data_IF_328000579731
#
_entry.id   IF_328000579731
#
_cell.length_a   1.000
_cell.length_b   1.000
_cell.length_c   1.000
_cell.angle_alpha   90.00
_cell.angle_beta   90.00
_cell.angle_gamma   90.00
#
_symmetry.space_group_name_H-M   'P 1'
#
loop_
_entity.id
_entity.type
_entity.pdbx_description
1 polymer ?
#
# COMPACT_ATOMS: atom_id res chain seq x y z
N UNK A 1 18.39 11.79 -22.80
CA UNK A 1 18.29 13.47 -21.79
C UNK A 1 18.47 14.57 -23.06
N UNK A 2 17.35 15.47 -22.14
CA UNK A 2 17.64 17.09 -23.35
C UNK A 2 19.12 17.69 -22.95
N UNK A 3 19.72 16.89 -21.65
CA UNK A 3 20.86 17.42 -21.67
C UNK A 3 22.46 16.71 -22.23
N UNK A 4 21.96 15.97 -23.13
CA UNK A 4 23.10 15.05 -23.96
C UNK A 4 22.61 15.57 -25.04
N UNK A 5 21.64 16.10 -25.53
CA UNK A 5 21.38 16.80 -27.11
C UNK A 5 21.98 17.98 -27.31
N UNK A 6 21.94 18.97 -26.20
CA UNK A 6 22.66 19.97 -25.68
C UNK A 6 24.17 19.57 -26.11
N UNK A 7 24.87 18.42 -25.24
CA UNK A 7 26.05 18.21 -25.75
C UNK A 7 26.73 17.60 -27.09
N UNK A 8 25.61 17.16 -27.63
CA UNK A 8 25.83 16.81 -28.95
C UNK A 8 25.89 17.99 -30.06
N UNK A 9 25.46 19.10 -29.80
CA UNK A 9 25.00 20.12 -30.43
C UNK A 9 26.55 21.20 -29.98
N UNK A 10 26.83 21.09 -28.78
CA UNK A 10 27.75 21.33 -28.22
C UNK A 10 29.38 21.12 -29.14
N UNK A 11 29.42 19.63 -28.95
CA UNK A 11 30.39 19.22 -29.76
C UNK A 11 30.51 18.76 -30.85
N UNK A 12 29.24 18.38 -31.63
CA UNK A 12 29.29 18.22 -33.09
C UNK A 12 29.24 19.26 -33.87
N UNK A 13 28.05 20.36 -33.33
CA UNK A 13 27.66 21.41 -34.45
C UNK A 13 28.25 22.83 -33.94
N UNK A 14 29.06 23.12 -32.64
CA UNK A 14 29.29 24.09 -32.15
C UNK A 14 28.45 25.05 -31.76
N UNK A 15 27.94 24.52 -31.16
CA UNK A 15 26.40 25.74 -30.28
C UNK A 15 26.88 25.60 -28.87
N UNK A 16 27.27 27.02 -28.59
CA UNK A 16 27.55 27.76 -27.07
C UNK A 16 26.44 27.08 -26.44
N UNK A 17 26.62 27.44 -25.35
CA UNK A 17 25.81 26.69 -23.93
C UNK A 17 24.21 27.70 -23.92
N UNK A 18 24.46 29.10 -24.61
CA UNK A 18 22.98 29.28 -24.87
C UNK A 18 22.25 29.19 -25.91
N UNK A 19 22.73 28.56 -27.12
CA UNK A 19 22.14 27.99 -28.46
C UNK A 19 21.86 26.74 -28.32
N UNK A 20 22.68 26.16 -27.25
CA UNK A 20 22.29 24.69 -27.28
C UNK A 20 20.88 24.68 -26.27
N UNK A 21 20.42 25.52 -25.07
CA UNK A 21 19.59 26.00 -24.25
C UNK A 21 18.23 25.93 -25.41
N UNK A 22 18.36 27.00 -26.22
CA UNK A 22 17.15 27.82 -27.29
C UNK A 22 17.22 26.04 -28.05
N UNK A 23 17.92 25.34 -28.47
CA UNK A 23 17.96 24.43 -28.94
C UNK A 23 17.03 23.14 -28.42
N UNK A 24 17.30 23.02 -26.97
CA UNK A 24 16.15 22.33 -25.91
C UNK A 24 15.27 22.74 -25.72
N UNK A 25 14.63 23.79 -25.84
CA UNK A 25 13.07 25.12 -25.45
C UNK A 25 12.63 25.04 -26.91
N UNK A 26 13.49 24.66 -27.69
CA UNK A 26 12.62 24.48 -29.04
C UNK A 26 11.73 22.58 -29.18
N UNK A 27 12.54 22.17 -28.60
CA UNK A 27 12.55 20.63 -28.42
C UNK A 27 11.11 20.22 -27.40
N UNK A 28 11.08 21.02 -26.74
CA UNK A 28 10.00 20.85 -25.84
C UNK A 28 9.06 21.60 -26.16
N UNK A 29 9.42 22.63 -26.82
CA UNK A 29 7.98 23.11 -27.65
C UNK A 29 7.30 22.34 -28.92
N UNK A 30 7.98 21.37 -29.33
CA UNK A 30 7.82 21.06 -30.69
C UNK A 30 6.50 20.53 -31.16
N UNK A 31 6.16 19.28 -29.98
CA UNK A 31 4.67 19.11 -30.20
C UNK A 31 3.58 19.76 -29.93
N UNK A 32 3.82 21.48 -30.16
CA UNK A 32 2.69 22.46 -30.19
C UNK A 32 2.73 23.56 -31.45
N UNK A 33 3.69 23.58 -31.76
CA UNK A 33 4.27 24.31 -32.95
C UNK A 33 5.00 24.44 -34.09
N UNK A 34 5.75 23.42 -33.99
CA UNK A 34 6.74 22.88 -35.11
C UNK A 34 7.73 24.40 -35.26
N UNK A 35 9.04 23.60 -35.25
CA UNK A 35 10.15 24.82 -34.73
C UNK A 35 11.69 24.24 -34.69
N UNK A 36 12.11 23.07 -34.74
CA UNK A 36 13.21 22.56 -34.98
C UNK A 36 14.16 22.80 -36.64
N UNK A 37 13.16 22.96 -37.43
CA UNK A 37 13.74 22.82 -38.58
C UNK A 37 14.67 24.17 -38.89
N UNK A 38 14.24 25.74 -38.17
CA UNK A 38 14.98 26.29 -38.26
C UNK A 38 16.73 25.99 -37.71
N UNK A 39 17.00 25.10 -36.48
CA UNK A 39 18.17 24.93 -36.61
C UNK A 39 19.01 24.06 -37.46
N UNK A 40 18.38 23.74 -38.31
CA UNK A 40 18.61 22.53 -39.19
C UNK A 40 19.98 22.89 -40.02
N UNK A 41 20.00 24.07 -40.68
CA UNK A 41 21.12 24.68 -40.85
C UNK A 41 22.78 24.75 -40.11
N UNK A 42 22.07 25.25 -38.82
CA UNK A 42 23.16 25.60 -37.73
C UNK A 42 23.61 24.32 -37.41
N UNK A 43 22.89 23.31 -37.32
CA UNK A 43 23.58 22.06 -36.79
C UNK A 43 24.53 21.09 -37.91
N UNK A 44 23.91 21.10 -39.26
CA UNK A 44 24.15 20.14 -40.49
C UNK A 44 25.32 21.50 -40.56
N UNK A 45 25.54 22.12 -40.96
CA UNK A 45 26.67 23.43 -41.48
C UNK A 45 28.05 23.29 -40.12
N UNK A 46 27.62 23.47 -38.95
CA UNK A 46 28.40 23.31 -38.14
C UNK A 46 29.21 22.19 -37.81
N UNK A 47 28.33 20.70 -38.37
CA UNK A 47 29.23 19.76 -38.12
C UNK A 47 29.89 19.38 -39.33
N UNK A 48 29.71 20.16 -40.94
CA UNK A 48 30.19 19.69 -42.13
C UNK A 48 31.92 20.56 -42.02
N UNK A 49 31.90 21.79 -40.77
CA UNK A 49 32.91 22.53 -40.48
C UNK A 49 33.55 21.80 -39.76
N UNK A 50 33.43 21.14 -39.18
CA UNK A 50 34.34 20.23 -37.88
C UNK A 50 34.57 18.87 -38.66
N UNK A 51 34.33 18.49 -40.30
CA UNK A 51 34.27 17.70 -40.53
C UNK A 51 33.96 15.71 -40.48
N UNK A 52 32.57 16.30 -40.10
CA UNK A 52 31.66 15.61 -40.64
C UNK A 52 31.31 15.42 -41.88
N UNK A 53 30.93 14.28 -42.43
CA UNK A 53 29.82 13.39 -43.43
C UNK A 53 28.97 14.26 -43.72
N UNK A 54 27.81 14.99 -44.46
CA UNK A 54 26.84 15.47 -44.76
C UNK A 54 25.52 14.12 -44.27
N UNK A 55 25.88 13.30 -44.47
CA UNK A 55 24.76 12.07 -44.16
C UNK A 55 24.73 11.72 -43.14
N UNK A 56 26.23 11.87 -42.68
CA UNK A 56 26.19 11.89 -40.95
C UNK A 56 25.48 12.66 -40.23
N UNK A 57 25.44 14.07 -40.42
CA UNK A 57 24.97 14.79 -39.84
C UNK A 57 23.36 15.20 -39.87
N UNK A 58 22.81 15.29 -41.47
CA UNK A 58 21.84 15.00 -41.28
C UNK A 58 20.95 13.68 -40.55
N UNK A 59 21.94 12.58 -40.38
CA UNK A 59 21.30 11.12 -39.49
C UNK A 59 20.94 11.80 -38.05
N UNK A 60 22.17 12.47 -37.58
CA UNK A 60 22.02 13.30 -36.11
C UNK A 60 20.82 14.38 -36.02
N UNK A 61 20.75 15.37 -37.00
CA UNK A 61 19.31 16.06 -36.96
C UNK A 61 17.58 15.60 -37.15
N UNK A 62 17.77 14.13 -37.62
CA UNK A 62 16.60 13.50 -37.70
C UNK A 62 16.39 12.95 -36.27
N UNK A 63 17.82 12.47 -35.89
CA UNK A 63 17.74 11.56 -34.41
C UNK A 63 17.34 12.53 -33.22
N UNK A 64 17.65 14.21 -33.51
CA UNK A 64 17.69 14.65 -32.44
C UNK A 64 15.96 15.37 -32.91
N UNK A 65 15.32 15.52 -33.97
CA UNK A 65 13.75 15.58 -34.13
C UNK A 65 13.39 14.26 -33.20
N UNK A 66 13.57 13.24 -33.99
CA UNK A 66 12.78 12.35 -33.19
C UNK A 66 12.66 11.73 -31.47
N UNK A 67 13.60 12.66 -31.03
CA UNK A 67 13.87 12.92 -29.35
C UNK A 67 13.39 13.77 -28.97
N UNK A 68 12.86 15.12 -29.87
CA UNK A 68 12.08 16.09 -29.23
C UNK A 68 10.50 15.70 -28.37
N UNK A 69 10.07 14.22 -29.14
CA UNK A 69 8.84 13.71 -28.70
C UNK A 69 9.07 12.87 -27.22
N UNK A 70 10.09 12.56 -26.51
CA UNK A 70 10.52 11.84 -25.35
C UNK A 70 11.67 12.13 -24.90
N UNK A 71 12.14 13.53 -25.16
CA UNK A 71 13.32 14.16 -24.58
C UNK A 71 12.53 14.45 -23.09
N UNK A 72 13.66 14.02 -22.32
CA UNK A 72 13.26 14.09 -20.49
C UNK A 72 14.31 14.80 -19.84
N UNK A 73 14.08 15.83 -19.34
CA UNK A 73 15.31 16.11 -18.29
C UNK A 73 15.96 15.42 -17.35
N UNK A 74 17.66 15.43 -17.30
CA UNK A 74 18.40 14.52 -16.34
C UNK A 74 18.41 15.20 -15.22
N UNK A 75 18.69 16.50 -15.09
CA UNK A 75 18.68 17.09 -13.36
C UNK A 75 17.26 16.25 -12.89
N UNK A 76 15.97 16.41 -13.50
CA UNK A 76 14.72 15.77 -12.85
C UNK A 76 14.82 14.79 -12.62
N UNK A 77 14.99 13.52 -13.46
CA UNK A 77 15.40 12.05 -13.65
C UNK A 77 16.26 11.73 -12.31
N UNK A 78 17.24 12.40 -12.48
CA UNK A 78 18.47 12.32 -10.88
C UNK A 78 17.77 12.85 -9.74
N UNK A 79 16.96 13.43 -9.48
CA UNK A 79 16.59 14.10 -8.30
C UNK A 79 15.70 12.93 -7.74
N UNK A 80 14.53 12.45 -8.41
CA UNK A 80 13.85 11.26 -8.51
C UNK A 80 14.27 10.44 -8.46
N UNK A 81 15.10 9.33 -9.07
CA UNK A 81 16.06 8.53 -8.37
C UNK A 81 16.86 8.32 -7.56
N UNK A 82 17.31 9.38 -6.94
CA UNK A 82 18.12 9.74 -5.60
C UNK A 82 16.78 9.39 -4.32
N UNK A 83 15.36 10.13 -4.17
CA UNK A 83 15.03 9.11 -4.03
C UNK A 83 14.15 7.87 -4.00
N UNK A 84 14.33 7.34 -4.92
CA UNK A 84 14.03 6.10 -5.61
C UNK A 84 15.09 5.31 -4.95
N UNK A 85 16.23 5.55 -5.32
CA UNK A 85 17.26 4.75 -4.65
C UNK A 85 17.34 4.63 -2.99
N UNK A 86 17.23 6.05 -2.70
CA UNK A 86 17.27 5.72 -0.63
C UNK A 86 15.79 4.83 -0.39
N UNK A 87 14.98 5.07 -0.93
CA UNK A 87 13.29 4.27 -0.57
C UNK A 87 14.00 2.71 0.05
N UNK A 88 14.67 2.73 -2.25
CA UNK A 88 14.82 0.93 -1.83
C UNK A 88 16.16 0.00 -1.15
N UNK A 89 16.82 1.07 -0.71
CA UNK A 89 18.05 0.79 0.72
C UNK A 89 16.98 0.90 1.38
N UNK A 90 16.76 1.84 1.72
CA UNK A 90 15.95 1.74 3.77
C UNK A 90 14.99 0.02 3.24
N UNK A 91 13.94 -0.17 2.52
CA UNK A 91 13.37 -1.40 1.74
C UNK A 91 14.49 -2.58 2.02
N UNK A 92 15.66 -2.89 1.68
CA UNK A 92 16.55 -3.78 1.29
C UNK A 92 17.22 -4.08 2.81
N UNK A 93 17.62 -3.09 3.10
CA UNK A 93 18.59 -3.14 4.61
C UNK A 93 18.13 -2.69 5.70
N UNK A 94 16.82 -1.94 5.66
CA UNK A 94 15.91 -1.40 7.21
C UNK A 94 14.49 -2.13 6.73
N UNK A 95 13.87 -2.87 6.23
CA UNK A 95 12.72 -3.32 6.03
C UNK A 95 11.78 -2.79 7.17
N UNK A 96 12.10 -3.28 8.45
CA UNK A 96 11.25 -2.79 9.76
C UNK A 96 10.83 -1.23 9.88
N UNK A 97 12.29 -0.75 9.95
CA UNK A 97 11.79 0.99 9.44
C UNK A 97 11.12 1.41 8.97
N UNK A 98 11.26 0.91 7.29
CA UNK A 98 10.60 0.97 6.05
C UNK A 98 9.15 0.85 6.23
N UNK A 99 8.76 -0.20 6.86
CA UNK A 99 7.18 -0.34 7.40
C UNK A 99 6.42 0.69 8.27
N UNK A 100 7.36 1.01 9.32
CA UNK A 100 7.27 1.86 10.50
C UNK A 100 6.66 2.83 9.83
N UNK A 101 7.48 3.82 9.12
CA UNK A 101 7.21 4.94 8.71
C UNK A 101 6.32 4.95 7.37
N UNK A 102 6.24 3.88 6.31
CA UNK A 102 5.38 3.94 6.06
C UNK A 102 3.69 3.92 6.63
N UNK A 103 3.55 3.00 7.76
CA UNK A 103 2.17 2.97 8.08
C UNK A 103 1.77 4.59 9.30
N UNK A 104 3.13 5.15 9.36
CA UNK A 104 3.16 6.38 9.94
C UNK A 104 3.07 7.32 9.42
N UNK A 105 2.84 7.27 8.44
CA UNK A 105 2.82 8.01 7.27
C UNK A 105 1.21 7.84 6.47
N UNK A 106 0.68 7.11 6.91
CA UNK A 106 -0.72 7.02 6.22
C UNK A 106 -2.09 8.34 6.49
N UNK A 107 -2.58 8.32 5.70
CA UNK A 107 -2.94 7.43 4.37
C UNK A 107 -1.90 8.12 3.45
N UNK A 108 -1.54 7.13 2.74
CA UNK A 108 -0.57 7.44 1.46
C UNK A 108 -0.35 6.46 0.30
N UNK A 109 -0.57 6.50 -0.84
CA UNK A 109 0.05 5.69 -1.74
C UNK A 109 -0.97 4.63 -2.03
N UNK A 110 -0.44 3.10 -3.18
CA UNK A 110 -1.38 2.94 -3.29
C UNK A 110 -2.04 1.23 -2.31
N UNK A 111 -0.86 1.54 -1.90
CA UNK A 111 -1.24 0.54 -0.78
C UNK A 111 -1.51 0.49 0.97
N UNK A 112 -2.66 -0.35 1.05
CA UNK A 112 -2.96 -0.14 2.90
C UNK A 112 -1.99 -0.78 3.49
N UNK A 113 -2.77 -0.48 4.78
CA UNK A 113 -1.98 -0.62 6.18
C UNK A 113 -1.82 -2.11 6.14
N UNK A 114 -2.74 -2.70 6.00
CA UNK A 114 -3.20 -4.47 5.81
C UNK A 114 -1.83 -4.72 5.00
N UNK A 115 -2.21 -4.42 3.66
CA UNK A 115 -1.13 -4.96 2.70
C UNK A 115 0.76 -4.69 3.06
N UNK A 116 0.72 -3.83 3.42
CA UNK A 116 1.75 -3.46 3.80
C UNK A 116 2.73 -4.29 5.02
N UNK A 117 1.44 -4.82 6.06
CA UNK A 117 2.18 -5.40 7.35
C UNK A 117 2.10 -7.08 6.61
N UNK A 118 1.22 -7.36 5.75
CA UNK A 118 1.26 -8.85 5.53
C UNK A 118 2.54 -8.84 4.40
N UNK A 119 2.45 -7.96 3.88
CA UNK A 119 4.29 -8.02 2.79
C UNK A 119 5.58 -8.16 3.89
N UNK A 120 5.27 -7.26 4.59
CA UNK A 120 6.47 -7.23 5.84
C UNK A 120 6.69 -8.69 6.33
N UNK A 121 5.63 -9.13 7.00
CA UNK A 121 5.13 -9.98 7.42
C UNK A 121 5.96 -11.53 6.41
N UNK A 122 5.45 -11.76 5.66
CA UNK A 122 6.07 -12.55 4.30
C UNK A 122 8.18 -12.40 4.03
N UNK A 123 8.14 -11.15 4.34
CA UNK A 123 9.78 -11.17 4.23
C UNK A 123 10.58 -11.61 5.72
N UNK A 124 9.29 -11.85 6.39
CA UNK A 124 10.30 -11.70 8.15
C UNK A 124 10.29 -11.08 9.01
N UNK A 125 9.82 -9.90 8.86
CA UNK A 125 9.27 -8.99 9.95
C UNK A 125 8.38 -9.51 10.75
N UNK A 126 8.88 -9.01 12.20
CA UNK A 126 7.83 -9.18 13.37
C UNK A 126 6.90 -7.76 13.34
N UNK A 127 5.70 -8.48 13.38
CA UNK A 127 4.72 -7.38 13.60
C UNK A 127 3.95 -7.64 14.92
N UNK A 128 3.74 -6.56 16.01
CA UNK A 128 3.13 -6.54 17.37
C UNK A 128 2.25 -5.98 17.43
N UNK A 129 0.47 -6.07 17.84
CA UNK A 129 -0.17 -5.45 17.91
C UNK A 129 -0.11 -4.12 18.78
N UNK A 130 -1.23 -3.38 19.17
CA UNK A 130 -1.06 -2.36 19.49
C UNK A 130 -1.96 -3.09 21.04
N UNK A 131 -0.99 -2.17 22.17
CA UNK A 131 -1.33 -3.17 23.31
C UNK A 131 -0.85 -1.23 24.16
N UNK A 132 -2.41 -1.27 24.95
CA UNK A 132 -2.11 -0.15 26.07
C UNK A 132 -1.07 0.09 26.98
N UNK A 133 -0.70 -1.15 26.70
CA UNK A 133 0.85 -1.26 27.94
C UNK A 133 2.32 -0.61 27.80
N UNK A 134 2.02 -0.69 26.11
CA UNK A 134 3.21 -0.23 25.69
C UNK A 134 3.17 0.51 24.25
N UNK A 135 2.46 0.64 23.57
CA UNK A 135 2.15 1.45 22.32
C UNK A 135 1.55 2.70 22.61
N UNK A 136 2.64 3.38 21.84
CA UNK A 136 1.81 4.72 21.73
C UNK A 136 1.00 5.39 20.98
N UNK A 137 1.00 6.75 20.25
CA UNK A 137 0.12 7.01 19.35
C UNK A 137 0.55 6.79 18.00
N UNK A 138 2.23 6.39 17.63
CA UNK A 138 2.86 6.13 15.82
C UNK A 138 3.43 4.68 16.46
N UNK A 139 3.16 4.01 15.44
CA UNK A 139 3.89 2.34 15.31
C UNK A 139 5.16 3.01 15.42
N UNK A 140 6.02 1.91 16.17
CA UNK A 140 7.49 2.39 16.35
C UNK A 140 8.16 0.60 16.67
N UNK A 141 9.16 1.24 16.97
CA UNK A 141 10.40 -0.09 16.05
C UNK A 141 10.78 -0.95 18.42
N UNK A 142 10.66 -2.13 17.95
CA UNK A 142 10.96 -2.73 19.01
C UNK A 142 12.30 -3.34 19.31
N UNK A 143 13.15 -3.84 20.17
CA UNK A 143 14.01 -5.14 20.07
C UNK A 143 13.40 -6.20 19.70
N UNK A 144 13.79 -7.41 18.86
CA UNK A 144 12.87 -8.20 18.91
C UNK A 144 13.87 -9.65 19.03
N UNK A 145 15.39 -9.39 19.12
CA UNK A 145 16.23 -10.08 19.19
C UNK A 145 16.86 -11.15 17.85
N UNK A 146 16.14 -10.39 16.76
CA UNK A 146 16.62 -10.94 15.34
C UNK A 146 17.46 -9.54 14.83
N UNK A 147 17.85 -9.97 13.43
CA UNK A 147 18.91 -8.76 12.87
C UNK A 147 18.01 -7.00 12.57
N UNK A 148 16.74 -7.69 12.77
CA UNK A 148 15.72 -6.93 12.18
C UNK A 148 14.59 -6.44 13.12
N UNK A 149 14.44 -5.11 13.52
CA UNK A 149 13.57 -4.99 14.90
C UNK A 149 12.57 -5.20 14.29
N UNK A 150 11.43 -5.46 15.20
CA UNK A 150 9.69 -5.74 16.00
C UNK A 150 9.18 -4.12 15.38
N UNK A 151 7.82 -4.72 14.25
CA UNK A 151 7.55 -3.36 14.44
C UNK A 151 6.00 -3.23 15.33
N UNK A 152 6.19 -2.54 16.12
CA UNK A 152 4.82 -2.63 16.94
C UNK A 152 3.99 -1.32 16.30
N UNK A 153 2.70 -2.25 16.77
CA UNK A 153 1.29 -1.08 15.98
C UNK A 153 1.28 0.23 16.55
N UNK A 154 0.63 1.50 16.43
CA UNK A 154 0.75 2.33 16.88
C UNK A 154 -1.16 2.19 17.34
N UNK A 155 -1.74 3.05 18.26
CA UNK A 155 -2.88 3.53 18.54
C UNK A 155 -3.55 4.27 17.40
N UNK A 156 -3.16 4.90 16.36
CA UNK A 156 -3.52 5.73 15.39
C UNK A 156 -4.01 5.26 14.01
N UNK A 157 -3.83 3.46 14.16
CA UNK A 157 -4.22 2.85 13.21
C UNK A 157 -5.75 2.54 13.60
N UNK A 158 -6.00 2.68 14.97
CA UNK A 158 -7.51 2.34 15.22
C UNK A 158 -8.52 3.66 14.82
N UNK A 159 -9.59 2.89 14.07
CA UNK A 159 -10.56 3.80 13.73
C UNK A 159 -11.51 4.68 15.10
N UNK A 160 -11.50 5.63 14.70
CA UNK A 160 -12.01 6.44 15.74
C UNK A 160 -11.09 6.75 17.12
N UNK A 161 -9.78 5.91 17.15
CA UNK A 161 -8.85 6.89 18.19
C UNK A 161 -8.41 8.13 18.40
N UNK A 162 -8.14 8.67 19.79
CA UNK A 162 -8.25 10.27 20.24
C UNK A 162 -6.50 10.17 19.44
N UNK A 163 -5.41 11.17 19.21
CA UNK A 163 -4.77 11.60 19.54
C UNK A 163 -4.61 12.20 21.14
N UNK A 164 -5.27 12.70 21.45
CA UNK A 164 -5.66 13.62 23.06
C UNK A 164 -5.48 12.22 23.89
N UNK A 165 -6.50 11.48 23.58
CA UNK A 165 -6.62 9.93 24.64
C UNK A 165 -5.22 9.39 24.47
N UNK A 166 -4.76 9.00 23.19
CA UNK A 166 -3.62 8.19 23.12
C UNK A 166 -2.30 9.04 24.11
N UNK A 167 -2.34 10.20 24.23
CA UNK A 167 -1.44 11.01 25.40
C UNK A 167 -1.72 10.77 26.51
N UNK A 168 -3.27 10.80 27.01
CA UNK A 168 -3.54 10.32 28.27
C UNK A 168 -3.15 9.33 28.83
N UNK A 169 -3.11 8.09 28.01
CA UNK A 169 -2.92 6.83 28.35
C UNK A 169 -1.19 6.62 28.63
N UNK A 170 -0.61 7.30 27.44
CA UNK A 170 0.80 7.65 27.23
C UNK A 170 1.48 8.27 29.13
N UNK A 171 0.83 9.11 29.48
CA UNK A 171 1.26 9.94 30.59
C UNK A 171 0.90 9.24 31.89
N UNK A 172 -0.57 8.79 31.92
CA UNK A 172 -0.65 7.66 32.81
C UNK A 172 -0.23 6.57 33.02
N UNK A 173 0.19 6.11 31.77
CA UNK A 173 1.03 4.66 31.90
C UNK A 173 2.84 5.02 32.41
N UNK A 174 3.36 5.86 32.05
CA UNK A 174 4.67 6.85 33.02
C UNK A 174 4.83 6.53 34.08
N UNK A 175 3.77 6.84 35.05
CA UNK A 175 3.88 7.30 36.45
C UNK A 175 3.26 5.52 37.26
N UNK A 176 2.87 4.48 36.38
CA UNK A 176 2.82 3.00 36.71
C UNK A 176 2.03 2.31 35.72
N UNK A 177 2.53 1.00 35.62
CA UNK A 177 1.70 -0.53 35.05
C UNK A 177 0.04 0.14 35.53
N UNK A 178 -0.47 -0.36 34.71
CA UNK A 178 -2.49 -0.28 34.47
C UNK A 178 -2.44 -1.88 35.48
N UNK A 179 -3.71 -2.07 36.22
CA UNK A 179 -3.73 -3.12 37.10
C UNK A 179 -5.32 -3.48 36.45
N UNK A 180 -5.77 -2.80 36.01
CA UNK A 180 -7.24 -3.42 35.38
C UNK A 180 -7.66 -2.32 34.24
N UNK A 181 -8.74 -2.98 33.16
CA UNK A 181 -9.43 -2.14 32.46
C UNK A 181 -9.85 -0.69 33.20
N UNK A 182 -10.64 -0.68 34.57
CA UNK A 182 -11.11 0.01 35.14
C UNK A 182 -9.70 1.04 35.86
N UNK A 183 -8.79 0.61 36.28
CA UNK A 183 -7.52 1.97 36.67
C UNK A 183 -6.94 2.72 35.01
N UNK A 184 -6.80 1.40 34.11
CA UNK A 184 -6.88 2.65 32.84
C UNK A 184 -7.86 3.61 32.45
N UNK A 185 -9.45 3.23 32.62
CA UNK A 185 -9.85 4.41 32.42
C UNK A 185 -10.69 5.10 33.18
N UNK A 186 -9.94 5.46 34.69
CA UNK A 186 -10.05 6.17 35.54
C UNK A 186 -8.72 7.07 35.66
N UNK A 187 -7.42 6.63 35.34
CA UNK A 187 -6.01 7.31 35.26
C UNK A 187 -5.97 8.25 34.29
N UNK A 188 -6.43 7.61 32.63
CA UNK A 188 -6.36 7.74 31.65
C UNK A 188 -7.66 8.97 31.09
N UNK A 189 -8.93 9.05 32.32
CA UNK A 189 -10.01 10.06 32.07
C UNK A 189 -11.11 9.47 30.75
N UNK A 190 -10.88 8.43 30.74
CA UNK A 190 -11.00 7.54 29.45
C UNK A 190 -13.08 7.43 29.12
N UNK A 191 -13.25 7.65 28.50
CA UNK A 191 -14.90 7.95 27.98
C UNK A 191 -15.38 6.33 27.56
N UNK A 192 -17.19 6.53 27.15
CA UNK A 192 -17.25 4.82 26.81
C UNK A 192 -16.86 4.86 25.39
N UNK A 193 -17.32 5.87 24.77
CA UNK A 193 -16.00 5.73 23.24
C UNK A 193 -14.32 4.97 22.95
N UNK A 194 -13.75 5.75 24.28
CA UNK A 194 -12.90 5.14 24.07
C UNK A 194 -12.46 4.00 24.76
N UNK A 195 -13.09 3.87 25.43
CA UNK A 195 -13.07 1.94 25.81
C UNK A 195 -13.65 1.28 24.78
N UNK A 196 -14.74 1.31 24.05
CA UNK A 196 -15.01 0.72 23.23
C UNK A 196 -14.46 0.74 22.08
N UNK A 197 -13.51 1.41 21.69
CA UNK A 197 -12.63 1.58 20.33
C UNK A 197 -11.41 0.84 20.82
N UNK A 198 -11.07 0.94 22.08
CA UNK A 198 -9.94 0.33 22.43
C UNK A 198 -9.91 -1.33 22.53
N UNK A 199 -11.34 -1.67 22.90
CA UNK A 199 -11.57 -2.78 23.57
C UNK A 199 -11.97 -3.59 21.78
N UNK A 200 -12.49 -3.05 21.17
CA UNK A 200 -12.94 -3.52 19.52
C UNK A 200 -11.67 -3.79 18.98
N UNK A 201 -10.47 -2.63 19.18
CA UNK A 201 -9.56 -3.08 18.66
C UNK A 201 -8.40 -4.38 19.02
N UNK A 202 -8.64 -4.75 19.78
CA UNK A 202 -8.30 -5.80 21.11
C UNK A 202 -6.67 -4.77 21.63
N UNK A 203 -6.76 -3.92 21.80
CA UNK A 203 -5.85 -3.08 22.48
C UNK A 203 -5.86 -3.32 24.29
N UNK A 204 -6.43 -4.13 24.56
CA UNK A 204 -6.79 -4.24 26.43
C UNK A 204 -6.08 -5.70 26.73
N UNK A 205 -5.57 -6.80 25.32
CA UNK A 205 -5.58 -8.12 25.36
C UNK A 205 -4.61 -8.27 27.07
N UNK A 206 -3.48 -7.51 27.19
CA UNK A 206 -2.84 -7.63 28.23
C UNK A 206 -3.15 -7.86 29.73
N UNK A 207 -4.92 -6.88 30.17
CA UNK A 207 -5.31 -6.43 31.14
C UNK A 207 -6.25 -7.87 31.49
N UNK A 208 -7.34 -7.72 30.02
CA UNK A 208 -8.39 -8.54 29.91
C UNK A 208 -8.30 -10.14 29.47
N UNK A 209 -7.25 -10.30 28.91
CA UNK A 209 -7.37 -11.60 28.33
C UNK A 209 -7.88 -11.69 27.03
N UNK A 210 -9.03 -11.31 26.63
CA UNK A 210 -9.34 -11.79 25.53
C UNK A 210 -10.41 -10.42 24.92
N UNK A 211 -10.73 -10.34 23.33
CA UNK A 211 -11.78 -9.14 23.15
C UNK A 211 -13.26 -9.34 23.54
N UNK A 212 -13.75 -10.34 24.14
CA UNK A 212 -15.06 -10.36 24.61
C UNK A 212 -15.12 -10.36 25.70
N UNK A 213 -13.83 -9.89 26.70
CA UNK A 213 -13.73 -10.17 28.12
C UNK A 213 -13.31 -8.65 27.99
N UNK A 214 -12.59 -8.15 27.36
CA UNK A 214 -12.38 -6.74 27.26
C UNK A 214 -13.35 -5.69 27.00
N UNK A 215 -14.61 -6.33 25.97
CA UNK A 215 -15.47 -5.34 25.45
C UNK A 215 -16.65 -5.42 26.99
N UNK A 216 -16.75 -6.37 27.38
CA UNK A 216 -17.45 -6.70 28.72
C UNK A 216 -17.06 -5.79 29.80
N UNK A 217 -15.94 -6.06 29.84
CA UNK A 217 -15.40 -4.76 30.91
C UNK A 217 -15.15 -2.91 30.57
N UNK A 218 -15.13 -2.86 29.57
CA UNK A 218 -15.36 -1.55 28.89
C UNK A 218 -16.63 -1.05 29.03
N UNK A 219 -17.74 -1.71 29.21
CA UNK A 219 -19.19 -1.53 29.56
C UNK A 219 -19.25 -1.07 31.12
N UNK A 220 -18.62 -1.59 31.80
CA UNK A 220 -18.59 -1.33 33.47
C UNK A 220 -17.44 -0.65 34.00
N UNK A 221 -16.31 -0.37 33.18
CA UNK A 221 -15.13 0.44 33.63
C UNK A 221 -15.72 2.01 33.35
N UNK A 222 -16.23 2.80 32.81
CA UNK A 222 -16.76 4.18 32.62
C UNK A 222 -16.51 4.41 34.12
N UNK A 223 -15.87 5.67 34.33
CA UNK A 223 -15.58 6.31 35.56
C UNK A 223 -16.63 7.31 35.83
N UNK A 224 -17.32 7.04 36.89
CA UNK A 224 -18.50 7.96 37.37
C UNK A 224 -18.11 9.19 37.98
N UNK A 225 -19.10 10.34 37.15
CA UNK A 225 -18.58 11.67 37.37
C UNK A 225 -19.06 11.88 38.72
N UNK A 226 -19.39 11.68 39.91
CA UNK A 226 -19.57 12.14 41.39
C UNK A 226 -18.42 11.72 42.35
N UNK A 227 -19.10 11.61 43.58
CA UNK A 227 -17.91 11.34 44.66
C UNK A 227 -17.89 10.20 44.81
N UNK A 228 -17.97 9.50 44.34
CA UNK A 228 -18.17 8.05 44.20
C UNK A 228 -17.22 7.79 43.63
N UNK A 229 -16.58 8.22 42.61
CA UNK A 229 -15.61 8.10 41.58
C UNK A 229 -14.05 7.35 42.27
N UNK A 230 -13.70 7.55 43.66
CA UNK A 230 -12.52 6.69 43.91
C UNK A 230 -13.03 5.38 43.84
N UNK A 231 -14.55 4.67 44.31
CA UNK A 231 -14.73 3.55 44.69
C UNK A 231 -14.60 2.71 43.66
N UNK A 232 -14.37 1.03 43.66
CA UNK A 232 -14.30 0.54 42.64
C UNK A 232 -14.92 -0.80 43.31
N UNK A 233 -16.49 -0.88 42.99
CA UNK A 233 -17.02 -2.23 43.33
C UNK A 233 -16.30 -3.60 43.22
N UNK A 234 -16.37 -4.53 44.10
CA UNK A 234 -15.37 -5.62 44.22
C UNK A 234 -17.04 -6.40 43.85
N UNK A 235 -16.63 -6.26 42.28
CA UNK A 235 -17.82 -7.55 41.45
C UNK A 235 -16.97 -8.64 41.04
N UNK A 236 -17.87 -9.88 40.75
CA UNK A 236 -16.93 -11.07 40.19
C UNK A 236 -16.98 -10.30 38.50
N UNK A 237 -16.17 -10.42 38.19
CA UNK A 237 -16.04 -10.54 36.53
C UNK A 237 -16.15 -12.25 36.02
N UNK A 238 -17.19 -11.83 34.99
CA UNK A 238 -17.62 -13.20 34.73
C UNK A 238 -16.55 -13.56 33.57
N UNK A 239 -16.06 -14.67 33.68
CA UNK A 239 -14.90 -15.01 32.53
C UNK A 239 -15.97 -15.90 31.57
N UNK A 240 -15.36 -14.71 30.41
CA UNK A 240 -16.46 -14.84 29.07
C UNK A 240 -15.00 -15.98 28.10
N UNK A 241 -16.20 -17.23 27.48
CA UNK A 241 -15.56 -17.56 26.71
C UNK A 241 -14.50 -16.51 24.94
N UNK A 242 -13.34 -16.83 25.20
CA UNK A 242 -12.79 -16.10 23.45
C UNK A 242 -13.22 -15.96 22.44
N UNK A 243 -13.81 -15.09 21.56
CA UNK A 243 -13.68 -15.04 20.69
C UNK A 243 -12.94 -15.95 19.86
N UNK A 244 -13.94 -16.42 18.59
CA UNK A 244 -13.34 -17.54 17.61
C UNK A 244 -12.42 -17.17 16.74
N UNK A 245 -11.14 -17.71 15.72
CA UNK A 245 -10.46 -16.48 15.12
C UNK A 245 -11.23 -15.77 14.14
N UNK A 246 -12.82 -16.61 13.23
CA UNK A 246 -13.27 -15.77 12.35
C UNK A 246 -13.68 -14.27 12.85
N UNK A 247 -14.08 -14.40 14.07
CA UNK A 247 -14.87 -13.25 15.07
C UNK A 247 -13.60 -12.40 15.20
N UNK A 248 -12.69 -13.03 15.45
CA UNK A 248 -11.33 -11.75 15.77
C UNK A 248 -11.04 -11.01 15.05
N UNK A 249 -10.82 -12.00 14.23
CA UNK A 249 -10.41 -11.33 12.22
C UNK A 249 -11.65 -10.44 11.73
N UNK A 250 -12.44 -10.84 12.14
CA UNK A 250 -13.53 -9.63 11.28
C UNK A 250 -13.85 -8.54 12.35
N UNK A 251 -13.56 -8.34 14.10
CA UNK A 251 -13.46 -7.53 14.87
C UNK A 251 -11.98 -6.59 14.40
N UNK A 252 -11.10 -6.92 14.41
CA UNK A 252 -9.71 -6.86 13.55
C UNK A 252 -10.27 -5.70 12.39
N UNK A 253 -10.85 -6.45 11.33
CA UNK A 253 -11.44 -5.95 10.15
C UNK A 253 -11.41 -4.26 10.57
N UNK A 254 -12.72 -4.81 11.07
CA UNK A 254 -13.93 -3.22 11.46
C UNK A 254 -12.91 -2.26 12.29
N UNK A 255 -12.10 -3.05 13.17
CA UNK A 255 -11.60 -1.63 13.90
C UNK A 255 -10.14 -1.02 13.33
N UNK A 256 -9.27 -1.38 12.75
CA UNK A 256 -8.14 -0.48 12.29
C UNK A 256 -8.24 -1.11 10.49
N UNK A 257 -8.97 -2.45 9.98
CA UNK A 257 -8.54 -2.29 8.65
C UNK A 257 -7.71 -3.15 8.47
N UNK A 258 -6.78 -4.34 9.20
CA UNK A 258 -5.98 -5.13 9.05
C UNK A 258 -5.97 -6.22 10.29
N UNK A 259 -5.80 -7.66 10.03
CA UNK A 259 -5.60 -8.54 11.30
C UNK A 259 -4.01 -9.07 11.45
N UNK A 260 -3.03 -9.21 12.66
CA UNK A 260 -2.07 -10.00 12.70
C UNK A 260 -2.34 -11.39 12.51
N UNK A 261 -3.54 -11.67 12.64
CA UNK A 261 -3.73 -13.42 12.60
C UNK A 261 -3.97 -13.80 11.22
N UNK A 262 -4.34 -14.71 10.79
CA UNK A 262 -4.35 -15.18 9.70
C UNK A 262 -5.17 -14.95 8.72
N UNK A 263 -4.60 -14.70 7.14
CA UNK A 263 -5.52 -13.38 6.57
C UNK A 263 -6.21 -14.59 6.31
N UNK A 264 -7.92 -13.20 5.87
CA UNK A 264 -9.00 -14.35 5.89
C UNK A 264 -9.83 -15.27 4.60
N UNK A 265 -8.87 -14.96 3.66
CA UNK A 265 -9.11 -16.09 2.29
C UNK A 265 -8.32 -17.55 3.06
N UNK A 266 -7.52 -17.75 4.19
CA UNK A 266 -6.57 -19.20 4.56
C UNK A 266 -8.41 -19.92 5.11
N UNK A 267 -8.93 -18.69 5.61
CA UNK A 267 -9.92 -19.91 6.08
C UNK A 267 -11.30 -20.17 4.92
N UNK A 268 -11.02 -19.44 4.14
CA UNK A 268 -12.13 -19.92 2.81
C UNK A 268 -11.39 -21.14 1.94
N UNK A 269 -10.11 -20.96 2.15
CA UNK A 269 -9.22 -21.82 1.04
C UNK A 269 -9.39 -23.31 0.36
N UNK A 270 -9.69 -24.01 1.88
CA UNK A 270 -10.69 -25.42 1.54
C UNK A 270 -11.77 -24.95 0.63
N UNK A 271 -12.52 -24.71 0.49
CA UNK A 271 -13.69 -23.72 0.25
C UNK A 271 -13.40 -23.36 -1.35
N UNK A 272 -12.25 -23.07 -2.05
CA UNK A 272 -11.98 -21.94 -3.11
C UNK A 272 -11.16 -23.16 -3.71
N UNK A 273 -10.12 -24.24 -2.98
CA UNK A 273 -9.48 -25.04 -3.77
C UNK A 273 -10.70 -25.93 -4.57
N UNK A 274 -11.79 -26.58 -3.60
CA UNK A 274 -12.57 -27.30 -4.38
C UNK A 274 -13.19 -26.58 -5.67
N UNK A 275 -13.24 -25.53 -5.67
CA UNK A 275 -13.89 -24.30 -7.12
C UNK A 275 -12.78 -24.12 -7.77
N UNK A 276 -11.72 -24.83 -7.48
CA UNK A 276 -10.10 -24.66 -8.82
C UNK A 276 -9.69 -23.22 -8.43
N UNK A 277 -10.30 -22.29 -7.46
CA UNK A 277 -9.04 -21.34 -7.30
C UNK A 277 -7.80 -21.52 -6.77
N UNK A 278 -6.82 -21.33 -7.35
CA UNK A 278 -5.66 -21.48 -6.52
C UNK A 278 -5.20 -20.31 -5.90
N UNK A 279 -4.18 -20.23 -5.35
CA UNK A 279 -3.51 -19.26 -4.61
C UNK A 279 -2.49 -18.86 -5.63
N UNK A 280 -2.17 -17.28 -5.12
CA UNK A 280 -1.03 -16.66 -5.50
C UNK A 280 -0.02 -17.25 -6.13
N UNK A 281 0.76 -18.45 -4.70
CA UNK A 281 1.76 -18.89 -4.63
C UNK A 281 1.99 -19.90 -5.73
N UNK A 282 0.80 -20.62 -5.94
CA UNK A 282 0.52 -21.34 -7.24
C UNK A 282 0.93 -21.37 -8.57
N UNK A 283 -0.21 -19.89 -8.60
CA UNK A 283 -0.40 -19.10 -9.94
C UNK A 283 0.94 -18.53 -10.44
N UNK A 284 2.13 -18.22 -9.58
CA UNK A 284 2.76 -17.60 -9.75
C UNK A 284 3.84 -18.53 -10.51
N UNK A 285 3.36 -19.88 -10.39
CA UNK A 285 4.23 -21.22 -11.12
C UNK A 285 3.33 -21.57 -12.70
N UNK A 286 2.68 -20.90 -12.83
CA UNK A 286 2.03 -21.37 -14.21
C UNK A 286 2.62 -20.83 -14.94
N UNK A 287 2.81 -21.84 -16.31
CA UNK A 287 3.21 -21.35 -17.81
C UNK A 287 2.02 -20.26 -18.29
N UNK A 288 2.76 -19.24 -19.30
CA UNK A 288 2.40 -18.30 -20.18
C UNK A 288 1.53 -19.13 -20.95
N UNK A 289 0.22 -18.38 -20.48
CA UNK A 289 -0.96 -19.45 -21.75
C UNK A 289 -1.89 -20.38 -20.71
N UNK A 290 -1.70 -20.47 -19.68
CA UNK A 290 -2.33 -21.98 -18.65
C UNK A 290 -3.98 -20.44 -18.42
N UNK A 291 -4.66 -21.99 -19.02
CA UNK A 291 -5.75 -21.60 -17.69
C UNK A 291 -5.33 -21.22 -16.44
N UNK A 292 -6.36 -20.21 -15.84
CA UNK A 292 -5.76 -19.76 -14.52
C UNK A 292 -7.18 -19.51 -13.67
N UNK A 293 -7.37 -19.70 -12.39
CA UNK A 293 -8.44 -19.38 -11.46
C UNK A 293 -8.11 -18.48 -10.11
N UNK A 294 -8.31 -17.49 -10.14
CA UNK A 294 -7.89 -16.77 -8.91
C UNK A 294 -8.79 -16.52 -8.26
N UNK A 295 -8.45 -16.32 -6.84
CA UNK A 295 -9.55 -15.49 -6.34
C UNK A 295 -9.28 -14.55 -5.00
N UNK A 296 -9.55 -13.55 -4.40
CA UNK A 296 -8.79 -12.73 -3.66
C UNK A 296 -9.95 -11.33 -3.22
N UNK A 297 -9.22 -10.76 -1.89
CA UNK A 297 -9.61 -9.77 -2.09
C UNK A 297 -9.45 -8.16 -2.59
N UNK A 298 -10.63 -8.18 -3.10
CA UNK A 298 -9.96 -6.26 -4.04
C UNK A 298 -9.04 -5.91 -3.26
N UNK A 299 -7.91 -5.45 -3.57
CA UNK A 299 -7.01 -3.87 -2.67
C UNK A 299 -6.86 -2.45 -3.45
N UNK A 300 -6.76 -2.92 -4.51
CA UNK A 300 -6.70 -1.97 -5.81
C UNK A 300 -7.55 -2.28 -6.83
N UNK A 301 -7.91 -1.02 -7.23
CA UNK A 301 -8.78 -1.30 -8.94
C UNK A 301 -8.27 0.46 -9.47
N UNK A 302 -7.27 0.15 -10.37
CA UNK A 302 -7.02 1.09 -11.66
C UNK A 302 -7.20 1.54 -12.73
N UNK A 303 -8.13 2.81 -13.64
CA UNK A 303 -8.04 3.04 -15.44
C UNK A 303 -7.14 3.81 -15.02
N UNK A 304 -5.74 3.35 -15.42
CA UNK A 304 -5.03 5.02 -16.13
C UNK A 304 -5.23 5.46 -17.64
N UNK A 305 -5.27 6.86 -17.52
CA UNK A 305 -6.22 7.38 -18.84
C UNK A 305 -5.49 7.07 -20.25
N UNK A 306 -3.85 6.60 -19.57
CA UNK A 306 -3.12 6.05 -20.82
C UNK A 306 -2.93 4.94 -21.38
N UNK A 307 -4.34 4.11 -20.87
CA UNK A 307 -4.10 2.47 -21.02
C UNK A 307 -5.62 2.24 -21.99
N UNK A 308 -6.05 3.19 -22.88
CA UNK A 308 -6.79 3.08 -23.42
C UNK A 308 -8.35 2.38 -23.02
N UNK A 309 -9.10 2.41 -21.51
CA UNK A 309 -9.48 2.23 -21.38
C UNK A 309 -9.23 0.75 -20.21
N UNK A 310 -8.37 0.41 -20.24
CA UNK A 310 -7.93 -1.17 -19.67
C UNK A 310 -8.05 -0.71 -18.57
N UNK A 311 -9.05 -1.80 -17.41
CA UNK A 311 -8.63 -1.85 -15.50
C UNK A 311 -7.88 -2.75 -15.19
N UNK A 312 -6.95 -2.14 -14.44
CA UNK A 312 -6.05 -2.93 -13.35
C UNK A 312 -6.64 -3.60 -12.06
N UNK A 313 -6.68 -3.99 -11.67
CA UNK A 313 -7.35 -5.11 -10.51
C UNK A 313 -6.31 -5.78 -9.66
N UNK A 314 -6.04 -5.26 -8.62
CA UNK A 314 -5.13 -5.73 -7.38
C UNK A 314 -6.03 -6.95 -6.90
N UNK A 315 -5.69 -8.34 -6.77
CA UNK A 315 -6.28 -9.35 -5.70
C UNK A 315 -5.00 -9.69 -4.68
N UNK A 316 -5.62 -9.95 -3.40
CA UNK A 316 -4.96 -10.46 -2.45
C UNK A 316 -5.56 -11.49 -1.56
N UNK A 317 -4.37 -12.64 -1.86
CA UNK A 317 -4.39 -14.08 -1.04
C UNK A 317 -3.60 -14.05 0.31
N UNK A 318 -3.38 -15.14 0.88
CA UNK A 318 -2.99 -15.18 2.27
C UNK A 318 -1.11 -15.43 1.75
N UNK A 319 -0.85 -16.03 0.33
CA UNK A 319 0.13 -16.06 0.08
C UNK A 319 0.38 -14.83 -1.11
N UNK A 320 -0.20 -13.48 -1.55
CA UNK A 320 -0.03 -12.47 -2.07
C UNK A 320 -0.88 -11.91 -2.65
N UNK A 321 -0.61 -11.18 -3.50
CA UNK A 321 -0.63 -10.42 -4.70
C UNK A 321 -1.00 -11.08 -5.93
N UNK A 322 -2.08 -11.27 -6.58
CA UNK A 322 -2.53 -11.57 -8.08
C UNK A 322 -3.00 -10.00 -9.03
N UNK A 323 -2.31 -9.91 -9.65
CA UNK A 323 -2.48 -8.65 -10.41
C UNK A 323 -3.32 -9.15 -11.91
N UNK A 324 -4.67 -8.82 -12.07
CA UNK A 324 -5.61 -9.18 -12.76
C UNK A 324 -6.03 -7.95 -14.17
N UNK A 325 -6.17 -8.36 -15.30
CA UNK A 325 -6.54 -7.04 -16.43
C UNK A 325 -7.53 -7.35 -16.68
N UNK A 326 -8.02 -6.00 -16.70
CA UNK A 326 -9.80 -6.25 -17.36
C UNK A 326 -10.20 -5.68 -18.56
N UNK A 327 -10.40 -6.41 -19.24
CA UNK A 327 -10.74 -5.34 -21.37
C UNK A 327 -11.90 -4.79 -20.53
N UNK A 328 -11.98 -3.22 -21.81
CA UNK A 328 -13.11 -2.75 -21.50
C UNK A 328 -14.21 -3.26 -21.46
N UNK A 329 -14.33 -4.07 -22.89
CA UNK A 329 -15.51 -5.09 -23.45
C UNK A 329 -15.92 -5.82 -22.05
N UNK A 330 -15.06 -6.26 -20.94
CA UNK A 330 -15.39 -7.45 -20.35
C UNK A 330 -15.65 -6.41 -19.16
N UNK A 331 -15.96 -5.09 -18.86
CA UNK A 331 -15.72 -4.08 -17.56
C UNK A 331 -17.49 -3.75 -17.85
N UNK A 332 -17.69 -3.57 -19.60
CA UNK A 332 -19.24 -3.05 -19.75
C UNK A 332 -20.35 -4.22 -19.43
N UNK A 333 -19.61 -5.45 -20.12
CA UNK A 333 -20.37 -6.59 -19.80
C UNK A 333 -20.59 -6.86 -18.18
N UNK A 334 -19.41 -6.64 -17.24
CA UNK A 334 -19.87 -7.28 -15.84
C UNK A 334 -19.48 -6.54 -14.84
N UNK A 335 -20.38 -5.32 -15.18
CA UNK A 335 -19.69 -3.70 -14.41
C UNK A 335 -20.05 -3.92 -12.86
N UNK A 336 -21.20 -4.69 -12.33
CA UNK A 336 -21.36 -5.11 -11.07
C UNK A 336 -20.57 -5.55 -10.45
N UNK A 337 -19.61 -6.73 -11.10
CA UNK A 337 -18.69 -7.62 -10.26
C UNK A 337 -17.55 -7.04 -9.97
N UNK A 338 -16.84 -6.23 -11.58
CA UNK A 338 -16.13 -5.22 -11.34
C UNK A 338 -15.99 -4.43 -10.41
N UNK A 339 -16.82 -3.29 -10.24
CA UNK A 339 -17.06 -2.25 -9.05
C UNK A 339 -17.60 -2.68 -7.60
N UNK A 340 -18.30 -3.40 -8.04
CA UNK A 340 -19.21 -4.02 -6.50
C UNK A 340 -18.29 -4.97 -5.38
N UNK A 341 -17.59 -5.89 -6.02
CA UNK A 341 -17.15 -6.95 -5.69
C UNK A 341 -16.21 -6.65 -4.12
N UNK A 342 -16.15 -7.19 -3.13
CA UNK A 342 -14.97 -6.78 -2.40
C UNK A 342 -13.70 -8.25 -2.42
N UNK A 343 -14.54 -9.55 -2.88
CA UNK A 343 -13.83 -10.46 -3.03
C UNK A 343 -14.48 -10.85 -4.44
N UNK A 344 -13.24 -11.17 -4.85
CA UNK A 344 -13.04 -11.10 -6.72
C UNK A 344 -12.89 -12.58 -6.85
N UNK A 345 -13.70 -13.49 -7.59
CA UNK A 345 -13.05 -14.54 -8.00
C UNK A 345 -13.09 -14.25 -9.95
N UNK A 346 -11.97 -14.65 -10.53
CA UNK A 346 -11.63 -14.25 -11.70
C UNK A 346 -11.14 -15.80 -12.33
N UNK A 347 -11.93 -16.27 -13.15
CA UNK A 347 -11.55 -16.75 -14.65
C UNK A 347 -10.78 -16.29 -15.77
N UNK A 348 -9.96 -16.92 -16.03
CA UNK A 348 -8.36 -16.28 -17.08
C UNK A 348 -7.68 -17.12 -18.00
N UNK A 349 -6.49 -16.34 -18.52
CA UNK A 349 -5.40 -16.75 -18.91
C UNK A 349 -4.54 -16.15 -17.75
N UNK A 350 -3.36 -16.95 -17.63
CA UNK A 350 -2.10 -16.43 -16.90
C UNK A 350 -1.13 -15.99 -18.11
N UNK A 351 -0.59 -14.78 -17.89
CA UNK A 351 0.11 -14.31 -18.67
C UNK A 351 1.35 -14.24 -17.86
N UNK A 352 2.93 -14.13 -18.59
CA UNK A 352 3.94 -14.37 -17.68
C UNK A 352 5.23 -14.28 -18.86
N UNK A 353 5.75 -12.78 -18.11
CA UNK A 353 6.98 -12.26 -19.60
C UNK A 353 8.23 -11.90 -18.37
N UNK A 354 8.94 -12.97 -18.60
CA UNK A 354 10.62 -12.58 -17.60
C UNK A 354 9.26 -12.69 -15.66
N UNK A 355 9.47 -12.15 -15.15
CA UNK A 355 9.37 -12.18 -14.15
C UNK A 355 7.69 -11.16 -13.39
N UNK A 356 7.38 -10.64 -15.37
CA UNK A 356 5.87 -9.52 -14.53
C UNK A 356 4.60 -10.90 -14.87
N UNK A 357 3.81 -11.05 -13.90
CA UNK A 357 2.88 -11.94 -14.18
C UNK A 357 1.34 -11.20 -13.97
N UNK A 358 0.67 -11.85 -15.00
CA UNK A 358 -0.75 -11.02 -14.62
C UNK A 358 -2.13 -12.12 -15.17
N UNK A 359 -2.86 -11.97 -14.35
CA UNK A 359 -4.05 -12.87 -14.42
C UNK A 359 -5.11 -12.18 -16.07
N UNK A 360 -5.29 -12.61 -17.30
CA UNK A 360 -5.76 -11.59 -18.00
C UNK A 360 -7.40 -12.24 -18.22
N UNK A 361 -8.39 -11.35 -17.11
CA UNK A 361 -9.56 -11.87 -16.50
C UNK A 361 -10.19 -12.12 -18.22
N UNK A 362 -11.31 -13.15 -18.26
CA UNK A 362 -12.29 -13.89 -19.34
C UNK A 362 -13.91 -13.53 -18.51
N UNK A 363 -13.66 -13.91 -17.29
CA UNK A 363 -14.90 -14.05 -16.71
C UNK A 363 -14.67 -13.36 -14.76
N UNK A 364 -15.55 -13.02 -14.59
CA UNK A 364 -15.51 -12.40 -12.84
C UNK A 364 -16.85 -13.06 -12.40
N UNK A 365 -16.92 -13.19 -11.61
CA UNK A 365 -17.29 -13.82 -10.36
C UNK A 365 -17.48 -12.88 -8.89
N UNK A 366 -18.62 -12.51 -8.59
CA UNK A 366 -18.66 -11.74 -7.04
C UNK A 366 -18.97 -12.92 -5.98
N UNK A 367 -17.58 -12.79 -4.63
CA UNK A 367 -17.91 -13.88 -3.79
C UNK A 367 -18.22 -13.05 -2.65
N UNK A 368 -17.90 -11.89 -2.52
CA UNK A 368 -18.55 -10.91 -1.22
C UNK A 368 -19.13 -11.46 -0.83
N UNK A 369 -20.20 -12.56 -1.07
CA UNK A 369 -21.50 -13.11 -0.34
C UNK A 369 -20.18 -14.43 0.59
N UNK A 370 -18.58 -14.86 0.59
CA UNK A 370 -18.46 -15.76 1.49
C UNK A 370 -17.22 -14.92 2.47
N UNK A 371 -17.07 -13.36 2.22
CA UNK A 371 -16.89 -12.70 3.79
C UNK A 371 -17.55 -12.44 4.39
N UNK A 372 -19.16 -12.85 4.34
CA UNK A 372 -20.29 -12.52 5.85
C UNK A 372 -20.04 -11.37 5.92
N UNK A 373 -19.36 -11.01 7.62
CA UNK A 373 -19.98 -9.73 7.96
C UNK A 373 -18.12 -8.82 7.77
N UNK A 374 -17.06 -9.32 7.37
CA UNK A 374 -15.84 -9.14 7.28
C UNK A 374 -16.02 -7.47 6.03
N UNK A 375 -15.74 -6.33 6.83
CA UNK A 375 -15.23 -5.12 6.36
C UNK A 375 -14.29 -5.29 5.05
N UNK A 376 -14.30 -4.96 4.13
CA UNK A 376 -13.01 -4.90 3.36
C UNK A 376 -13.44 -3.73 2.31
N UNK A 377 -12.44 -3.02 2.02
CA UNK A 377 -12.64 -1.22 1.28
C UNK A 377 -11.21 -1.58 -0.11
N UNK A 378 -11.37 -1.38 -1.15
CA UNK A 378 -10.47 -1.17 -2.45
C UNK A 378 -10.43 0.06 -2.04
N UNK A 379 -9.12 0.42 -2.72
CA UNK A 379 -8.56 2.00 -2.94
C UNK A 379 -8.64 1.76 -4.77
N UNK A 380 -9.52 2.78 -5.03
CA UNK A 380 -9.85 3.19 -6.63
C UNK A 380 -9.37 4.29 -6.83
N UNK A 381 -8.84 4.11 -8.24
CA UNK A 381 -8.29 5.20 -9.11
C UNK A 381 -8.04 5.00 -10.73
N UNK A 382 -9.73 5.19 -10.27
CA UNK A 382 -10.78 4.90 -11.77
C UNK A 382 -11.43 6.37 -12.15
#
# INVERSE_FOLDING_TARGET
FQEQVMQVAMVAAGFTPGEADQLRRAMAAWKRKGGLEKYYGRIVNGMLERGYDLAFAESIFSQIQGFGEYGFPESHAASFALLAYASSWLKCHEPAAFLCALLNSQPMGFYSPSALVQDAQRHGIEVRPADIAISGWDSALEPSGRPQAAVRLGLSLQRGMRREVAARIEDARAIRPFDSVTDLARRAGLDRHDLQVLAGANALHSLAGNRRQALWQAVGAVPDKDLLRPTSPVEEVPVLQAPSEGEDIIGDYRAQGLTLGRHPLALLRARLLGQRFMPASTLNDYKNGQLARACGIVTVRQRPGTAKGVLFVTLEDETGNINVIVWPSLVEQQRKEVLGATLLGVYGVWQREGEVRHLVAKRLVDMSPLLGRLDTTSRNFC
#
